data_IF_759682906198
#
_entry.id   IF_759682906198
#
_cell.length_a   1.000
_cell.length_b   1.000
_cell.length_c   1.000
_cell.angle_alpha   90.00
_cell.angle_beta   90.00
_cell.angle_gamma   90.00
#
_symmetry.space_group_name_H-M   'P 1'
#
loop_
_entity.id
_entity.type
_entity.pdbx_description
1 polymer ?
#
# COMPACT_ATOMS: atom_id res chain seq x y z
N UNK A 1 -15.29 -10.72 0.52
CA UNK A 1 -14.46 -10.47 1.48
C UNK A 1 -13.64 -11.71 1.31
N UNK A 2 -11.79 -11.05 1.04
CA UNK A 2 -10.85 -12.48 1.12
C UNK A 2 -10.93 -13.09 2.69
N UNK A 3 -10.81 -14.42 2.43
CA UNK A 3 -11.00 -15.36 3.87
C UNK A 3 -10.03 -14.99 4.46
N UNK A 4 -9.45 -14.96 5.94
CA UNK A 4 -8.60 -15.33 6.61
C UNK A 4 -8.51 -16.60 7.53
N UNK A 5 -7.07 -16.67 8.05
CA UNK A 5 -5.98 -16.68 7.79
C UNK A 5 -5.50 -17.06 6.43
N UNK A 6 -3.91 -16.82 6.29
CA UNK A 6 -3.34 -16.82 4.60
C UNK A 6 -2.21 -17.69 4.42
N UNK A 7 -2.02 -18.38 3.30
CA UNK A 7 -0.81 -18.67 3.39
C UNK A 7 -0.36 -17.91 2.37
N UNK A 8 1.05 -17.43 2.78
CA UNK A 8 1.63 -16.47 1.85
C UNK A 8 2.43 -17.16 0.45
N UNK A 9 2.01 -17.38 -0.88
CA UNK A 9 2.78 -18.11 -2.02
C UNK A 9 4.10 -17.12 -2.34
N UNK A 10 5.10 -17.43 -2.47
CA UNK A 10 6.10 -16.00 -2.91
C UNK A 10 6.81 -17.24 -3.91
N UNK A 11 6.52 -18.08 -4.47
CA UNK A 11 6.66 -18.45 -5.66
C UNK A 11 8.33 -18.93 -5.88
N UNK A 12 9.38 -18.28 -6.91
CA UNK A 12 9.90 -18.37 -6.82
C UNK A 12 10.98 -17.19 -7.16
N UNK A 13 10.49 -16.43 -6.35
CA UNK A 13 10.80 -15.10 -5.97
C UNK A 13 12.16 -14.95 -5.46
N UNK A 14 13.00 -14.08 -7.21
CA UNK A 14 14.32 -13.83 -7.14
C UNK A 14 15.15 -13.42 -5.57
N UNK A 15 14.36 -11.96 -5.41
CA UNK A 15 14.81 -11.67 -4.22
C UNK A 15 14.12 -10.80 -3.17
N UNK A 16 14.00 -10.44 -1.83
CA UNK A 16 13.24 -9.71 -0.85
C UNK A 16 12.21 -8.34 -1.55
N UNK A 17 12.77 -8.06 -2.78
CA UNK A 17 11.68 -6.69 -3.00
C UNK A 17 10.93 -7.29 -3.83
N UNK A 18 10.87 -8.83 -4.65
CA UNK A 18 9.71 -8.93 -5.34
C UNK A 18 9.23 -9.52 -4.23
N UNK A 19 9.04 -9.86 -3.42
CA UNK A 19 7.98 -10.30 -2.38
C UNK A 19 7.30 -9.41 -1.69
N UNK A 20 7.28 -7.62 -1.82
CA UNK A 20 6.93 -7.03 -0.59
C UNK A 20 5.52 -6.96 -0.90
N UNK A 21 4.93 -7.85 -1.33
CA UNK A 21 3.58 -8.25 -1.21
C UNK A 21 3.17 -8.42 0.10
N UNK A 22 3.45 -10.06 0.04
CA UNK A 22 3.72 -10.66 1.39
C UNK A 22 4.26 -10.13 2.67
N UNK A 23 5.45 -9.57 2.44
CA UNK A 23 5.95 -8.70 3.46
C UNK A 23 5.10 -7.84 4.14
N UNK A 24 4.49 -6.67 3.47
CA UNK A 24 3.38 -6.40 3.73
C UNK A 24 2.52 -6.50 4.49
N UNK A 25 1.36 -7.63 4.06
CA UNK A 25 1.16 -8.55 4.96
C UNK A 25 2.16 -8.90 6.05
N UNK A 26 2.46 -9.46 5.76
CA UNK A 26 3.09 -10.06 7.61
C UNK A 26 3.73 -8.83 8.43
N UNK A 27 3.93 -7.92 7.73
CA UNK A 27 4.59 -6.64 8.67
C UNK A 27 3.05 -6.08 9.41
N UNK A 28 2.03 -6.02 8.40
CA UNK A 28 0.57 -5.39 8.87
C UNK A 28 -0.39 -5.68 9.56
N UNK A 29 -0.48 -7.28 8.95
CA UNK A 29 -1.20 -8.73 9.55
C UNK A 29 -0.54 -9.31 9.92
N UNK A 30 0.20 -9.74 10.75
CA UNK A 30 1.07 -10.96 11.39
C UNK A 30 0.34 -11.98 11.65
N UNK A 31 -1.28 -11.83 12.31
CA UNK A 31 -2.54 -12.76 12.80
C UNK A 31 -3.02 -13.54 11.46
N UNK A 32 -2.97 -12.84 10.25
CA UNK A 32 -3.23 -13.44 9.00
C UNK A 32 -2.47 -13.87 8.31
N UNK A 33 -1.28 -14.20 8.62
CA UNK A 33 -0.11 -14.40 7.72
C UNK A 33 0.39 -15.72 8.33
N UNK A 34 0.23 -16.76 8.47
CA UNK A 34 0.23 -17.99 8.93
C UNK A 34 1.08 -19.23 8.62
N UNK A 35 1.57 -19.21 7.55
CA UNK A 35 2.60 -19.63 6.54
C UNK A 35 3.19 -19.28 5.65
N UNK A 36 4.19 -19.65 4.91
CA UNK A 36 4.50 -19.01 3.34
C UNK A 36 4.98 -20.42 3.01
N UNK A 37 5.00 -20.52 1.63
CA UNK A 37 4.91 -21.13 0.58
C UNK A 37 6.01 -21.20 -0.42
N UNK A 38 7.06 -21.34 -0.57
CA UNK A 38 8.49 -21.07 -1.18
C UNK A 38 8.68 -22.53 -1.90
N UNK A 39 8.63 -21.88 -4.21
CA UNK A 39 8.29 -23.07 -4.45
C UNK A 39 10.94 -23.24 -5.11
N UNK A 40 11.17 -24.21 -5.40
CA UNK A 40 12.01 -24.01 -5.92
C UNK A 40 13.04 -22.96 -6.44
N UNK A 41 14.11 -22.47 -5.59
CA UNK A 41 15.00 -21.29 -6.24
C UNK A 41 14.55 -19.99 -5.60
N UNK A 42 13.19 -20.15 -5.04
CA UNK A 42 12.81 -19.03 -4.29
C UNK A 42 14.10 -18.62 -3.06
N UNK A 43 14.18 -17.15 -3.24
CA UNK A 43 15.45 -16.28 -2.24
C UNK A 43 14.70 -15.69 -1.51
N UNK A 44 13.38 -15.09 -1.65
CA UNK A 44 12.66 -14.28 -0.39
C UNK A 44 12.43 -15.33 0.58
N UNK A 45 12.08 -14.68 1.82
CA UNK A 45 12.05 -15.32 3.14
C UNK A 45 10.95 -14.11 3.60
N UNK A 46 10.09 -14.53 4.50
CA UNK A 46 8.97 -14.17 5.24
C UNK A 46 8.82 -14.34 6.53
N UNK A 47 10.58 -15.01 6.90
CA UNK A 47 10.15 -15.57 8.33
C UNK A 47 9.66 -16.40 9.44
N UNK A 48 8.34 -16.87 8.02
CA UNK A 48 7.13 -17.51 8.30
C UNK A 48 7.51 -19.34 8.33
N UNK A 49 6.91 -20.61 8.74
CA UNK A 49 6.89 -21.65 8.70
C UNK A 49 6.50 -22.09 7.53
N UNK A 50 7.86 -22.68 6.79
CA UNK A 50 7.36 -23.15 5.38
C UNK A 50 6.37 -24.33 5.52
N UNK A 51 4.91 -24.52 4.85
CA UNK A 51 4.10 -25.30 4.95
C UNK A 51 3.77 -25.78 2.79
N UNK A 52 3.54 -27.17 3.30
CA UNK A 52 2.59 -27.68 2.31
C UNK A 52 1.49 -26.71 2.22
N UNK A 53 0.66 -27.62 0.51
CA UNK A 53 -0.42 -27.00 1.13
C UNK A 53 -1.43 -27.36 1.96
N UNK A 54 -1.12 -29.13 2.48
CA UNK A 54 -2.37 -29.97 2.92
C UNK A 54 -2.16 -29.25 4.42
N UNK A 55 -0.56 -29.45 4.59
CA UNK A 55 0.04 -28.39 6.22
C UNK A 55 -0.93 -27.69 6.50
N UNK A 56 -0.48 -26.15 5.60
CA UNK A 56 -1.35 -24.97 5.74
C UNK A 56 -2.75 -24.84 5.82
N UNK A 57 -3.61 -26.24 5.73
CA UNK A 57 -4.88 -25.95 5.49
C UNK A 57 -4.76 -26.67 6.57
N UNK A 58 -4.24 -27.87 7.08
CA UNK A 58 -4.25 -28.60 8.47
C UNK A 58 -4.37 -27.15 9.70
N UNK A 59 -3.58 -26.32 9.22
CA UNK A 59 -2.87 -24.94 10.49
C UNK A 59 -4.32 -24.18 9.72
N UNK A 60 -5.35 -24.18 9.46
CA UNK A 60 -6.44 -23.15 8.77
C UNK A 60 -6.49 -21.89 7.70
N UNK A 61 -5.63 -21.85 7.18
CA UNK A 61 -5.96 -21.19 6.08
C UNK A 61 -6.12 -21.25 4.85
N UNK A 62 -7.37 -20.16 5.06
CA UNK A 62 -8.51 -20.45 4.12
C UNK A 62 -7.98 -20.08 2.81
N UNK A 63 -7.19 -18.67 2.17
CA UNK A 63 -6.79 -18.37 1.08
C UNK A 63 -5.40 -18.35 0.91
N UNK A 64 -4.84 -18.33 -0.23
CA UNK A 64 -3.45 -18.89 -0.89
C UNK A 64 -3.38 -17.06 -1.61
N UNK A 65 -2.69 -16.35 -0.76
CA UNK A 65 -2.20 -15.22 -1.39
C UNK A 65 -1.11 -15.03 -2.18
N UNK A 66 -0.79 -14.59 -3.68
CA UNK A 66 0.36 -14.41 -3.88
C UNK A 66 0.97 -13.45 -3.63
N UNK A 67 1.59 -13.19 -3.17
CA UNK A 67 2.69 -12.52 -2.21
C UNK A 67 3.82 -11.65 -2.54
N UNK A 68 3.71 -12.01 -4.34
CA UNK A 68 4.74 -11.48 -4.96
C UNK A 68 4.52 -10.37 -6.31
N UNK A 69 4.98 -9.93 -6.70
CA UNK A 69 5.12 -8.61 -8.15
C UNK A 69 6.67 -9.64 -8.73
N UNK A 70 6.11 -9.45 -9.84
CA UNK A 70 7.72 -9.90 -10.72
C UNK A 70 7.11 -9.24 -12.38
N UNK A 71 8.18 -8.68 -12.58
CA UNK A 71 7.79 -7.40 -14.12
C UNK A 71 7.24 -8.15 -15.25
N UNK A 72 6.18 -7.28 -15.54
CA UNK A 72 5.01 -7.81 -16.26
C UNK A 72 3.89 -8.35 -15.57
N UNK A 73 4.17 -8.97 -14.23
CA UNK A 73 2.95 -9.21 -13.69
C UNK A 73 2.33 -10.99 -14.29
N UNK A 74 3.36 -11.88 -14.94
CA UNK A 74 3.24 -12.77 -15.66
C UNK A 74 2.77 -14.13 -14.03
N UNK A 75 1.65 -14.98 -14.48
CA UNK A 75 1.88 -16.15 -13.87
C UNK A 75 2.51 -17.71 -14.45
N UNK A 76 3.07 -17.85 -14.38
CA UNK A 76 4.13 -19.22 -14.96
C UNK A 76 3.73 -20.24 -14.96
N UNK A 77 3.45 -21.10 -15.74
CA UNK A 77 2.95 -22.62 -15.67
C UNK A 77 3.13 -23.52 -14.83
N UNK A 78 4.29 -23.11 -14.00
CA UNK A 78 4.62 -23.59 -12.87
C UNK A 78 4.23 -23.21 -11.54
N UNK A 79 3.23 -21.89 -11.41
CA UNK A 79 2.56 -21.16 -10.53
C UNK A 79 0.78 -21.69 -11.12
N UNK A 80 0.61 -21.88 -12.08
CA UNK A 80 -0.44 -22.00 -12.03
C UNK A 80 -0.75 -23.39 -11.86
N UNK A 81 -0.08 -24.81 -11.91
CA UNK A 81 0.57 -25.75 -10.94
C UNK A 81 0.33 -25.98 -9.87
N UNK A 82 0.73 -25.34 -8.94
CA UNK A 82 0.21 -25.04 -7.70
C UNK A 82 -1.04 -24.29 -7.34
N UNK A 83 -1.37 -23.19 -7.95
CA UNK A 83 -2.20 -22.46 -7.59
C UNK A 83 -3.76 -23.50 -8.05
N UNK A 84 -3.98 -24.16 -9.09
CA UNK A 84 -4.99 -25.24 -9.38
C UNK A 84 -4.89 -26.49 -8.23
N UNK A 85 -3.92 -27.03 -7.90
CA UNK A 85 -3.83 -28.06 -6.64
C UNK A 85 -4.26 -27.20 -5.04
N UNK A 86 -3.85 -26.04 -5.27
CA UNK A 86 -4.35 -25.10 -3.94
C UNK A 86 -6.06 -24.88 -4.08
N UNK A 87 -6.53 -24.72 -4.96
CA UNK A 87 -7.85 -24.40 -5.31
C UNK A 87 -8.63 -25.86 -4.98
N UNK A 88 -7.95 -27.43 -5.68
CA UNK A 88 -8.24 -28.28 -5.40
C UNK A 88 -8.32 -28.87 -3.49
N UNK A 89 -7.25 -28.32 -2.86
CA UNK A 89 -7.11 -28.50 -1.57
C UNK A 89 -8.24 -27.73 -0.42
N UNK A 90 -8.55 -27.13 -1.41
CA UNK A 90 -9.88 -25.76 -0.53
C UNK A 90 -9.66 -24.59 -0.14
N UNK A 91 -7.97 -24.03 -0.93
CA UNK A 91 -7.97 -22.57 -0.70
C UNK A 91 -8.76 -21.58 -1.75
N UNK A 92 -9.58 -20.30 -1.57
CA UNK A 92 -9.51 -19.33 -2.19
C UNK A 92 -8.35 -18.59 -2.81
N UNK A 93 -8.13 -17.99 -4.06
CA UNK A 93 -6.86 -17.35 -4.35
C UNK A 93 -6.68 -16.10 -4.22
N UNK A 94 -6.19 -15.58 -4.11
CA UNK A 94 -6.00 -13.97 -4.02
C UNK A 94 -4.29 -13.31 -4.92
N UNK A 95 -4.75 -12.20 -5.69
CA UNK A 95 -3.63 -11.44 -6.29
C UNK A 95 -3.70 -10.42 -6.66
N UNK A 96 -2.70 -9.41 -6.65
CA UNK A 96 -2.60 -8.20 -7.18
C UNK A 96 -1.64 -7.89 -8.27
N UNK A 97 -1.79 -9.39 -8.78
CA UNK A 97 -0.83 -9.32 -10.04
C UNK A 97 -1.64 -8.63 -11.58
N UNK A 98 -0.82 -7.90 -12.56
CA UNK A 98 -2.00 -7.26 -13.59
C UNK A 98 -2.11 -8.53 -14.71
N UNK A 99 -1.88 -9.61 -14.70
CA UNK A 99 -2.13 -11.00 -15.37
C UNK A 99 -2.97 -11.45 -14.22
N UNK A 100 -4.93 -11.15 -14.92
CA UNK A 100 -5.64 -11.51 -13.73
C UNK A 100 -5.95 -12.96 -13.80
N UNK A 101 -6.42 -13.52 -12.73
CA UNK A 101 -6.27 -14.72 -12.53
C UNK A 101 -7.69 -15.66 -12.65
N UNK A 102 -8.68 -14.78 -13.03
CA UNK A 102 -10.15 -14.84 -13.97
C UNK A 102 -9.65 -15.37 -15.19
N UNK A 103 -8.78 -14.29 -16.08
CA UNK A 103 -8.38 -15.01 -17.58
C UNK A 103 -7.51 -15.79 -17.57
N UNK A 104 -7.11 -16.40 -16.75
CA UNK A 104 -6.37 -17.98 -16.61
C UNK A 104 -6.91 -19.00 -16.95
N UNK A 105 -7.34 -19.46 -18.11
CA UNK A 105 -8.37 -20.86 -18.31
C UNK A 105 -8.52 -22.27 -16.88
N UNK A 106 -7.03 -22.19 -16.79
CA UNK A 106 -7.02 -23.53 -15.79
C UNK A 106 -7.55 -23.43 -14.23
N UNK A 107 -7.07 -21.95 -13.85
CA UNK A 107 -7.88 -21.19 -12.54
C UNK A 107 -8.89 -21.11 -12.83
N UNK A 108 -9.87 -21.06 -13.77
CA UNK A 108 -11.32 -20.48 -13.22
C UNK A 108 -12.13 -22.14 -13.24
N UNK A 109 -11.82 -22.70 -14.34
CA UNK A 109 -11.64 -24.14 -14.72
C UNK A 109 -12.05 -25.20 -12.67
N UNK A 110 -10.80 -25.10 -12.68
CA UNK A 110 -10.39 -25.51 -10.94
C UNK A 110 -11.36 -24.62 -10.08
N UNK A 111 -11.27 -23.42 -10.19
CA UNK A 111 -12.07 -22.45 -8.97
C UNK A 111 -13.33 -23.22 -9.03
N UNK A 112 -14.49 -23.59 -10.51
CA UNK A 112 -15.47 -23.66 -10.60
C UNK A 112 -16.16 -25.04 -10.32
N UNK A 113 -15.07 -26.24 -10.73
CA UNK A 113 -15.10 -27.62 -10.16
C UNK A 113 -14.69 -27.29 -8.84
N UNK A 114 -13.89 -27.11 -7.95
CA UNK A 114 -14.27 -26.93 -6.62
C UNK A 114 -14.74 -26.27 -5.59
N UNK A 115 -15.78 -25.35 -6.17
CA UNK A 115 -16.41 -23.82 -5.36
C UNK A 115 -15.64 -22.92 -4.58
N UNK A 116 -14.27 -22.68 -5.63
CA UNK A 116 -13.71 -21.64 -4.75
C UNK A 116 -13.95 -20.30 -5.36
N UNK A 117 -13.06 -19.35 -4.74
CA UNK A 117 -13.17 -18.11 -5.17
C UNK A 117 -12.21 -17.42 -6.12
N UNK A 118 -11.93 -16.60 -6.81
CA UNK A 118 -10.73 -16.39 -7.41
C UNK A 118 -10.83 -14.83 -7.31
N UNK A 119 -9.98 -13.96 -6.31
CA UNK A 119 -9.88 -12.55 -5.82
C UNK A 119 -8.54 -11.73 -6.50
N UNK A 120 -9.29 -11.26 -7.60
CA UNK A 120 -8.19 -10.42 -8.34
C UNK A 120 -8.69 -8.54 -7.75
N UNK A 121 -7.27 -8.50 -7.02
CA UNK A 121 -7.98 -7.59 -6.26
C UNK A 121 -7.68 -5.84 -6.85
N UNK A 122 -6.88 -6.19 -7.97
CA UNK A 122 -6.78 -5.01 -9.30
C UNK A 122 -7.79 -4.28 -9.94
N UNK A 123 -8.82 -5.16 -10.09
CA UNK A 123 -10.57 -4.84 -10.57
C UNK A 123 -10.78 -3.85 -10.07
N UNK A 124 -11.60 -3.14 -10.27
CA UNK A 124 -12.17 -2.05 -9.55
C UNK A 124 -13.87 -2.41 -9.81
N UNK A 125 -14.30 -3.10 -8.73
CA UNK A 125 -15.80 -3.64 -8.71
C UNK A 125 -17.00 -2.83 -8.48
N UNK A 126 -16.28 -1.46 -8.89
CA UNK A 126 -17.39 -0.45 -8.20
C UNK A 126 -17.62 0.71 -9.60
N UNK A 127 -18.63 0.93 -10.04
CA UNK A 127 -18.47 1.80 -11.40
C UNK A 127 -18.68 3.30 -10.60
N UNK A 128 -17.25 4.42 -10.56
CA UNK A 128 -17.03 5.40 -9.67
C UNK A 128 -17.51 6.42 -10.37
N UNK A 129 -18.09 7.55 -10.02
CA UNK A 129 -18.59 8.08 -10.17
C UNK A 129 -17.39 9.28 -10.73
N UNK A 130 -17.83 10.88 -11.56
CA UNK A 130 -16.31 11.61 -11.80
C UNK A 130 -16.38 12.50 -10.56
N UNK A 131 -15.36 12.48 -10.49
CA UNK A 131 -15.30 13.31 -9.24
C UNK A 131 -15.85 14.62 -8.93
N UNK A 132 -16.72 15.58 -7.68
CA UNK A 132 -17.15 16.86 -7.99
C UNK A 132 -17.03 17.44 -6.76
N UNK A 133 -15.85 16.89 -5.97
CA UNK A 133 -15.00 18.03 -5.28
C UNK A 133 -15.98 18.90 -3.87
N UNK A 134 -17.07 18.27 -3.91
CA UNK A 134 -17.66 18.70 -2.95
C UNK A 134 -17.12 18.10 -1.36
N UNK A 135 -17.12 19.22 -0.77
CA UNK A 135 -16.44 19.06 0.45
C UNK A 135 -17.46 17.99 1.43
N UNK A 136 -16.40 16.77 2.37
CA UNK A 136 -17.49 16.04 3.26
C UNK A 136 -17.07 16.40 4.44
N UNK A 137 -17.70 15.82 5.26
CA UNK A 137 -17.38 16.04 6.60
C UNK A 137 -15.90 14.88 7.51
N UNK A 138 -15.59 14.88 7.87
CA UNK A 138 -14.28 14.10 8.62
C UNK A 138 -13.08 15.14 8.06
N UNK A 139 -11.93 14.34 8.59
CA UNK A 139 -10.69 14.54 8.18
C UNK A 139 -10.11 13.47 7.79
N UNK A 140 -9.03 14.02 6.58
CA UNK A 140 -8.18 12.99 5.41
C UNK A 140 -6.66 13.59 5.47
N UNK A 141 -6.08 12.48 5.74
CA UNK A 141 -4.20 12.80 5.73
C UNK A 141 -3.81 11.73 4.76
N UNK A 142 -3.36 12.52 3.66
CA UNK A 142 -2.58 11.57 2.53
C UNK A 142 -0.91 11.91 2.64
N UNK A 143 -0.58 11.04 2.68
CA UNK A 143 0.68 10.38 2.20
C UNK A 143 1.31 10.70 0.63
N UNK A 144 2.08 12.00 0.97
CA UNK A 144 2.84 12.24 -0.58
C UNK A 144 4.05 11.82 -0.53
N UNK A 145 4.82 11.91 -1.26
CA UNK A 145 6.47 11.63 -1.66
C UNK A 145 7.29 11.53 -2.57
N UNK A 146 8.42 11.98 -2.52
CA UNK A 146 9.68 12.51 -3.48
C UNK A 146 10.12 11.24 -4.53
N UNK A 147 9.26 9.96 -4.13
CA UNK A 147 9.20 8.71 -5.46
C UNK A 147 8.07 7.60 -4.83
N UNK A 148 8.05 7.00 -6.01
CA UNK A 148 7.28 5.47 -5.92
C UNK A 148 8.30 4.69 -4.76
N UNK A 149 7.32 3.74 -3.99
CA UNK A 149 7.96 2.92 -2.89
C UNK A 149 8.86 3.75 -1.85
N UNK A 150 8.94 4.58 -1.37
CA UNK A 150 9.16 5.28 -0.51
C UNK A 150 8.71 5.16 0.67
N UNK A 151 7.99 4.58 1.15
CA UNK A 151 7.55 3.99 2.98
C UNK A 151 5.39 4.77 2.86
N UNK A 152 5.08 5.65 1.95
CA UNK A 152 3.53 5.95 1.97
C UNK A 152 3.42 5.11 2.57
N UNK A 153 2.32 3.96 2.37
CA UNK A 153 1.71 3.30 2.72
C UNK A 153 2.11 2.56 4.08
N UNK A 154 3.12 2.77 4.69
CA UNK A 154 3.75 1.97 5.54
C UNK A 154 3.46 3.30 7.11
N UNK A 155 3.55 4.45 5.89
CA UNK A 155 3.30 5.95 6.78
C UNK A 155 1.93 6.21 7.59
N UNK A 156 0.78 5.49 6.48
CA UNK A 156 -0.31 5.56 6.79
C UNK A 156 -0.51 4.46 7.61
N UNK A 157 -0.10 3.19 7.44
CA UNK A 157 -0.56 2.43 8.67
C UNK A 157 0.10 2.15 9.98
N UNK A 158 1.32 3.30 10.04
CA UNK A 158 1.99 3.10 11.30
C UNK A 158 0.89 4.38 11.73
N UNK A 159 0.75 5.24 11.09
CA UNK A 159 0.16 6.50 12.37
C UNK A 159 -1.59 6.16 12.61
N UNK A 160 -2.12 4.86 11.61
CA UNK A 160 -3.44 4.47 11.80
C UNK A 160 -3.10 3.63 13.28
N UNK A 161 -2.10 2.42 13.56
CA UNK A 161 -2.31 2.04 14.14
C UNK A 161 -1.69 2.65 15.46
N UNK A 162 -1.13 3.40 15.08
CA UNK A 162 -0.89 4.95 16.78
C UNK A 162 -1.87 5.02 17.18
N UNK A 163 -3.23 6.13 15.84
CA UNK A 163 -4.12 6.68 16.51
C UNK A 163 -5.09 5.36 16.82
N UNK A 164 -5.57 4.54 16.71
CA UNK A 164 -6.12 3.72 17.13
C UNK A 164 -5.96 2.89 18.95
N UNK A 165 -4.36 2.92 18.62
CA UNK A 165 -4.06 2.46 20.13
C UNK A 165 -4.12 3.63 20.86
N UNK A 166 -4.32 4.74 20.95
CA UNK A 166 -4.84 6.27 21.75
C UNK A 166 -6.26 6.14 21.49
N UNK A 167 -7.22 5.37 20.99
CA UNK A 167 -8.70 5.29 21.07
C UNK A 167 -9.01 6.55 20.01
N UNK A 168 -8.00 6.85 19.31
CA UNK A 168 -8.70 7.95 17.96
C UNK A 168 -9.23 7.42 17.07
N UNK A 169 -10.10 8.25 16.50
CA UNK A 169 -11.28 7.40 15.23
C UNK A 169 -10.20 7.96 14.09
N UNK A 170 -9.72 6.68 13.43
CA UNK A 170 -8.62 6.10 11.61
C UNK A 170 -9.34 4.60 11.43
N UNK A 171 -9.27 5.35 9.96
CA UNK A 171 -9.43 4.19 9.00
C UNK A 171 -8.21 4.60 7.80
N UNK A 172 -6.93 3.43 8.10
CA UNK A 172 -6.47 3.36 6.92
C UNK A 172 -7.23 3.22 5.68
N UNK A 173 -7.05 3.65 4.21
CA UNK A 173 -7.75 3.97 2.90
C UNK A 173 -6.80 3.48 2.34
N UNK A 174 -6.84 2.00 2.00
CA UNK A 174 -6.31 1.56 0.70
C UNK A 174 -6.13 2.00 -0.90
N UNK A 175 -5.32 1.92 -1.28
CA UNK A 175 -5.15 2.90 -2.58
C UNK A 175 -4.54 1.63 -3.35
N UNK A 176 -3.94 0.73 -3.23
CA UNK A 176 -3.29 -0.13 -3.98
C UNK A 176 -3.14 -1.91 -3.89
N UNK A 177 -2.91 -2.77 -4.45
CA UNK A 177 -2.91 -4.05 -4.14
C UNK A 177 -2.71 -4.70 -3.11
N UNK A 178 -1.66 -3.87 -2.43
CA UNK A 178 -0.66 -4.47 -1.10
C UNK A 178 -2.02 -3.64 0.06
N UNK A 179 -2.07 -2.83 -0.07
CA UNK A 179 -3.37 -1.70 0.86
C UNK A 179 -4.35 -2.70 0.95
N UNK A 180 -5.27 -3.12 -0.10
CA UNK A 180 -6.21 -4.33 -0.43
C UNK A 180 -5.88 -5.60 0.45
N UNK A 181 -4.82 -6.16 0.22
CA UNK A 181 -4.59 -7.19 0.73
C UNK A 181 -4.08 -7.45 2.05
N UNK A 182 -3.94 -6.04 2.51
CA UNK A 182 -3.77 -6.09 4.42
C UNK A 182 -4.86 -6.01 4.69
N UNK A 183 -6.37 -5.26 3.91
CA UNK A 183 -7.05 -4.31 4.66
C UNK A 183 -8.60 -5.77 4.34
N UNK A 184 -8.67 -6.13 3.26
CA UNK A 184 -9.56 -6.69 2.74
C UNK A 184 -10.75 -5.75 2.03
N UNK A 185 -10.22 -4.82 1.41
CA UNK A 185 -10.71 -3.43 1.31
C UNK A 185 -10.45 -2.69 0.50
N UNK A 186 -10.77 -1.50 -0.32
CA UNK A 186 -10.75 -0.29 -0.67
C UNK A 186 -10.09 -0.20 -2.67
N UNK A 187 -9.48 0.83 -2.96
CA UNK A 187 -9.45 1.27 -4.28
C UNK A 187 -8.18 0.62 -5.21
N UNK A 188 -8.32 -0.40 -6.23
CA UNK A 188 -6.73 -0.38 -6.72
C UNK A 188 -6.66 0.72 -7.96
N UNK A 189 -6.10 2.08 -7.45
CA UNK A 189 -6.24 3.22 -8.10
C UNK A 189 -5.98 3.06 -9.04
N UNK A 190 -4.43 2.73 -9.66
CA UNK A 190 -4.06 2.52 -10.62
C UNK A 190 -4.20 1.86 -12.12
N UNK A 191 -5.30 0.85 -11.77
CA UNK A 191 -6.20 0.29 -12.25
C UNK A 191 -7.71 1.26 -12.80
N UNK A 192 -8.02 1.92 -12.11
CA UNK A 192 -9.18 2.91 -12.87
C UNK A 192 -8.69 4.04 -13.48
N UNK A 193 -9.91 3.43 -14.65
CA UNK A 193 -9.69 4.56 -15.72
C UNK A 193 -9.85 6.19 -15.19
N UNK A 194 -8.96 6.97 -16.15
CA UNK A 194 -8.69 8.15 -15.60
C UNK A 194 -9.78 9.19 -15.35
N UNK A 195 -10.60 9.36 -16.56
CA UNK A 195 -11.93 10.07 -15.47
C UNK A 195 -12.68 9.88 -14.58
N UNK A 196 -12.57 8.59 -13.98
CA UNK A 196 -13.20 8.35 -12.69
C UNK A 196 -12.10 7.99 -11.40
N UNK A 197 -11.07 7.94 -11.43
CA UNK A 197 -9.76 7.81 -10.70
C UNK A 197 -10.04 9.30 -9.28
N UNK A 198 -10.06 10.77 -9.68
CA UNK A 198 -10.37 11.19 -8.31
C UNK A 198 -11.82 10.53 -7.76
N UNK A 199 -12.65 10.36 -8.43
CA UNK A 199 -14.28 10.14 -7.79
C UNK A 199 -13.53 9.04 -6.88
N UNK A 200 -13.33 7.99 -7.61
CA UNK A 200 -13.30 6.58 -6.72
C UNK A 200 -12.33 7.23 -5.29
N UNK A 201 -11.10 7.90 -5.31
CA UNK A 201 -10.84 8.62 -3.72
C UNK A 201 -11.75 9.30 -2.88
N UNK A 202 -13.40 10.03 -3.89
CA UNK A 202 -13.96 10.56 -2.98
C UNK A 202 -14.85 9.40 -2.48
N UNK A 203 -15.44 8.40 -3.06
CA UNK A 203 -16.26 7.52 -2.78
C UNK A 203 -15.18 6.31 -1.48
N UNK A 204 -14.22 6.40 -1.62
CA UNK A 204 -13.00 5.54 -0.42
C UNK A 204 -13.34 6.51 0.63
N UNK A 205 -13.42 8.10 0.36
CA UNK A 205 -13.58 8.82 1.67
C UNK A 205 -14.90 9.41 1.72
N UNK A 206 -15.55 8.75 2.31
CA UNK A 206 -17.17 9.48 2.43
C UNK A 206 -17.44 9.99 3.56
N UNK A 207 -18.20 10.96 3.42
CA UNK A 207 -18.67 11.78 5.21
C UNK A 207 -18.22 10.87 6.12
N UNK A 208 -17.90 11.03 7.32
CA UNK A 208 -17.76 10.96 8.61
C UNK A 208 -17.90 11.92 9.69
N UNK A 209 -17.49 11.09 10.65
CA UNK A 209 -17.17 11.92 11.99
C UNK A 209 -16.77 13.18 11.78
N UNK A 210 -16.64 14.14 12.91
CA UNK A 210 -15.70 15.66 12.24
C UNK A 210 -14.17 15.51 12.90
N UNK A 211 -14.10 14.44 13.93
CA UNK A 211 -12.74 13.79 14.13
C UNK A 211 -12.52 13.00 13.94
N UNK A 212 -13.04 11.84 12.79
CA UNK A 212 -12.76 10.79 12.02
C UNK A 212 -11.51 11.43 11.31
N UNK A 213 -10.56 10.37 11.15
CA UNK A 213 -9.33 10.35 10.39
C UNK A 213 -9.04 9.53 9.62
N UNK A 214 -9.45 10.01 7.76
CA UNK A 214 -8.87 8.44 6.82
C UNK A 214 -7.34 8.78 6.38
N UNK A 215 -7.01 7.93 6.79
CA UNK A 215 -5.49 8.12 6.92
C UNK A 215 -5.37 7.33 5.12
N UNK A 216 -5.33 7.98 4.39
CA UNK A 216 -5.01 7.46 2.68
C UNK A 216 -3.80 7.41 2.42
N UNK A 217 -3.67 5.76 1.96
CA UNK A 217 -2.61 5.72 1.19
C UNK A 217 -1.95 6.27 0.11
N UNK A 218 -1.15 6.45 0.01
CA UNK A 218 -0.09 7.29 -0.90
C UNK A 218 -0.07 6.45 -2.54
N UNK A 219 -0.32 7.30 -3.25
CA UNK A 219 0.34 6.05 -4.67
C UNK A 219 1.56 7.54 -5.32
N UNK A 220 2.34 6.30 -6.42
CA UNK A 220 3.22 7.31 -7.33
C UNK A 220 4.01 8.66 -6.54
N UNK A 221 4.44 9.68 -7.53
CA UNK A 221 4.69 10.45 -6.62
C UNK A 221 4.64 11.98 -7.92
N UNK A 222 4.10 13.17 -7.06
CA UNK A 222 4.08 14.31 -8.33
C UNK A 222 5.06 14.38 -9.67
N UNK A 223 6.43 14.05 -9.16
CA UNK A 223 7.48 14.18 -9.47
C UNK A 223 7.84 13.38 -10.93
N UNK A 224 6.83 11.56 -10.42
CA UNK A 224 7.48 10.69 -11.44
C UNK A 224 6.75 10.75 -12.77
N UNK A 225 7.44 11.01 -13.80
CA UNK A 225 6.76 11.24 -14.82
C UNK A 225 6.09 9.86 -15.31
N UNK A 226 5.55 8.76 -14.83
CA UNK A 226 5.03 7.52 -15.25
C UNK A 226 3.85 7.81 -14.21
N UNK A 227 3.83 8.22 -13.28
CA UNK A 227 2.69 7.76 -12.11
C UNK A 227 2.07 9.52 -11.28
N UNK A 228 2.52 10.10 -11.84
CA UNK A 228 2.12 11.47 -11.51
C UNK A 228 0.91 12.19 -11.85
N UNK A 229 -0.03 11.52 -12.55
CA UNK A 229 -1.42 11.23 -12.93
C UNK A 229 -2.24 10.89 -11.60
N UNK A 230 -1.46 9.36 -11.22
CA UNK A 230 -2.49 8.86 -10.14
C UNK A 230 -2.43 9.68 -8.36
N UNK A 231 -1.02 10.59 -8.51
CA UNK A 231 -0.70 10.68 -7.29
C UNK A 231 -1.86 12.37 -7.33
N UNK A 232 -1.61 12.87 -8.40
CA UNK A 232 -2.70 13.81 -8.53
C UNK A 232 -4.19 13.77 -8.46
N UNK A 233 -4.76 12.51 -8.69
CA UNK A 233 -6.15 12.33 -8.63
C UNK A 233 -6.27 11.90 -6.76
N UNK A 234 -5.25 11.51 -6.17
CA UNK A 234 -5.28 11.29 -4.57
C UNK A 234 -5.54 12.70 -4.39
N UNK A 235 -4.61 13.82 -4.11
CA UNK A 235 -4.45 15.04 -3.66
C UNK A 235 -6.07 15.77 -4.03
N UNK A 236 -6.47 15.63 -5.54
CA UNK A 236 -7.79 16.31 -5.19
C UNK A 236 -8.88 15.71 -5.05
N UNK A 237 -8.98 14.05 -5.63
CA UNK A 237 -10.53 13.74 -4.84
C UNK A 237 -10.34 13.16 -3.48
N UNK A 238 -9.15 12.87 -2.97
CA UNK A 238 -8.84 12.99 -1.62
C UNK A 238 -9.19 14.22 -0.38
N UNK A 239 -8.98 15.64 -1.38
CA UNK A 239 -9.16 16.90 -0.38
C UNK A 239 -8.43 16.89 1.08
N UNK A 240 -7.37 16.14 1.22
CA UNK A 240 -6.82 16.08 2.46
C UNK A 240 -6.82 17.49 3.50
N UNK A 241 -6.39 17.23 4.37
CA UNK A 241 -6.71 18.52 5.54
C UNK A 241 -5.33 18.58 5.84
N UNK A 242 -4.55 17.58 5.93
CA UNK A 242 -3.27 17.24 6.05
C UNK A 242 -2.52 16.53 4.79
N UNK A 243 -1.29 16.73 5.01
CA UNK A 243 0.08 16.11 3.96
C UNK A 243 0.88 15.43 5.01
N UNK A 244 1.55 13.93 4.40
CA UNK A 244 2.68 13.88 5.61
C UNK A 244 3.84 13.38 4.42
N UNK A 245 5.05 14.31 4.39
CA UNK A 245 6.07 13.69 3.18
C UNK A 245 6.66 12.63 3.25
N UNK A 246 6.98 11.92 2.16
CA UNK A 246 7.47 10.46 2.60
C UNK A 246 8.83 10.49 1.54
N UNK A 247 9.79 9.96 2.43
CA UNK A 247 11.22 10.25 1.54
C UNK A 247 12.17 8.76 1.89
N UNK A 248 12.88 8.78 0.75
CA UNK A 248 13.68 7.60 1.23
C UNK A 248 15.41 7.89 0.66
N UNK A 249 16.16 8.49 1.67
CA UNK A 249 17.68 8.91 1.56
C UNK A 249 18.50 8.35 0.65
N UNK A 250 18.38 7.21 0.42
CA UNK A 250 19.89 6.33 -0.30
C UNK A 250 19.93 6.29 -2.11
N UNK A 251 18.23 6.71 -2.72
CA UNK A 251 18.45 6.61 -3.96
C UNK A 251 18.71 7.94 -4.59
N UNK A 252 19.70 6.88 -5.62
CA UNK A 252 20.43 7.67 -6.47
C UNK A 252 19.71 8.65 -7.68
N UNK A 253 18.29 7.83 -8.08
CA UNK A 253 17.58 8.16 -9.41
C UNK A 253 16.11 7.68 -8.96
N UNK A 254 14.78 8.36 -9.43
CA UNK A 254 13.78 7.61 -9.63
C UNK A 254 13.67 6.30 -9.48
N UNK A 255 12.51 5.55 -9.47
CA UNK A 255 12.60 4.13 -9.73
C UNK A 255 12.24 3.93 -10.84
N UNK A 256 13.02 2.95 -11.66
CA UNK A 256 12.53 2.52 -12.64
C UNK A 256 13.27 3.66 -13.85
N UNK A 257 13.57 4.89 -13.43
CA UNK A 257 14.00 5.81 -14.24
C UNK A 257 15.63 6.47 -14.37
N UNK A 258 16.84 5.77 -14.22
CA UNK A 258 17.91 6.09 -13.97
C UNK A 258 18.29 7.43 -14.13
N UNK A 259 17.70 8.05 -15.37
CA UNK A 259 18.17 9.53 -15.62
C UNK A 259 17.24 10.12 -14.85
N UNK A 260 16.37 10.51 -14.02
CA UNK A 260 15.39 11.14 -13.14
C UNK A 260 16.08 11.38 -11.48
N UNK A 261 16.61 12.58 -11.38
CA UNK A 261 16.79 12.67 -9.65
C UNK A 261 15.10 12.76 -9.13
N UNK A 262 15.49 12.65 -7.57
CA UNK A 262 14.28 13.39 -6.89
C UNK A 262 14.38 14.30 -6.26
N UNK A 263 13.00 15.08 -6.43
CA UNK A 263 13.12 16.48 -5.81
C UNK A 263 13.60 16.63 -4.83
N UNK A 264 13.74 17.95 -3.94
CA UNK A 264 13.90 17.69 -2.47
C UNK A 264 12.83 18.25 -1.85
N UNK A 265 12.55 17.71 -0.23
CA UNK A 265 11.35 17.99 0.59
C UNK A 265 10.72 18.99 0.24
N UNK A 266 11.43 19.84 0.19
CA UNK A 266 10.88 21.48 -0.29
C UNK A 266 10.16 21.51 -1.87
N UNK A 267 10.82 21.24 -2.50
CA UNK A 267 9.94 21.12 -3.95
C UNK A 267 8.55 19.83 -3.71
N UNK A 268 8.86 19.25 -2.93
CA UNK A 268 7.87 17.85 -2.88
C UNK A 268 6.67 18.98 -1.46
N UNK A 269 7.38 19.60 -1.06
CA UNK A 269 6.16 20.12 -0.09
C UNK A 269 4.97 21.42 -0.76
N UNK A 270 6.23 22.42 -1.25
CA UNK A 270 5.46 23.18 -1.97
C UNK A 270 4.62 22.90 -3.10
N UNK A 271 5.27 22.43 -4.75
CA UNK A 271 3.88 21.92 -5.25
C UNK A 271 2.93 20.91 -4.37
N UNK A 272 2.74 20.08 -3.90
CA UNK A 272 2.29 19.15 -3.48
C UNK A 272 0.76 19.71 -2.58
N UNK A 273 1.65 21.18 -2.01
CA UNK A 273 0.42 21.78 -0.93
C UNK A 273 -0.49 22.86 -1.91
N UNK A 274 0.36 23.12 -2.77
CA UNK A 274 0.18 24.28 -4.10
C UNK A 274 -1.22 23.62 -4.81
N UNK A 275 -0.95 22.34 -4.93
CA UNK A 275 -2.02 21.06 -5.44
C UNK A 275 -3.32 20.53 -4.37
N UNK A 276 -3.09 20.16 -3.71
CA UNK A 276 -3.96 20.32 -2.43
C UNK A 276 -4.92 21.38 -2.16
N UNK A 277 -4.22 22.82 -2.14
CA UNK A 277 -5.09 23.77 -1.96
C UNK A 277 -6.23 24.54 -2.56
N UNK A 278 -6.00 23.63 -3.98
CA UNK A 278 -7.32 23.27 -4.92
C UNK A 278 -8.35 23.56 -4.36
N UNK A 279 -8.35 21.86 -3.78
CA UNK A 279 -9.74 21.65 -3.39
C UNK A 279 -9.88 21.62 -1.56
N UNK A 280 -8.62 22.15 -0.76
CA UNK A 280 -8.72 22.19 0.36
C UNK A 280 -7.81 23.37 0.68
N UNK A 281 -8.45 25.03 1.05
CA UNK A 281 -7.90 26.11 0.86
C UNK A 281 -7.08 25.76 2.64
N UNK A 282 -7.35 25.13 3.42
CA UNK A 282 -6.67 25.15 4.74
C UNK A 282 -5.71 23.92 5.09
N UNK A 283 -5.40 22.47 4.08
CA UNK A 283 -4.54 21.98 3.42
C UNK A 283 -3.29 22.19 4.43
N UNK A 284 -2.53 21.86 5.39
CA UNK A 284 -1.26 21.75 5.61
C UNK A 284 -0.11 20.72 5.50
N UNK A 285 1.12 20.62 5.63
CA UNK A 285 1.79 19.69 5.51
C UNK A 285 2.57 19.77 7.32
N UNK A 286 2.22 18.44 7.35
CA UNK A 286 2.21 18.32 9.28
C UNK A 286 2.91 17.56 9.90
N UNK A 287 4.18 16.48 8.86
CA UNK A 287 5.71 15.74 8.93
C UNK A 287 6.06 15.55 8.06
N UNK A 288 7.15 14.63 8.30
CA UNK A 288 8.30 13.65 7.61
C UNK A 288 8.19 12.34 7.92
N UNK A 289 7.98 11.46 6.99
CA UNK A 289 8.17 10.14 7.42
C UNK A 289 9.20 9.35 5.87
N UNK A 290 10.44 9.21 7.04
CA UNK A 290 11.56 8.94 5.98
C UNK A 290 11.74 7.11 5.89
N UNK A 291 12.18 6.55 5.60
CA UNK A 291 12.26 5.68 5.23
C UNK A 291 13.55 4.93 5.30
N UNK A 292 14.26 5.13 6.55
CA UNK A 292 16.04 4.52 6.84
C UNK A 292 16.04 3.23 6.96
N UNK A 293 15.62 1.74 6.30
CA UNK A 293 15.64 1.22 5.99
C UNK A 293 17.36 0.45 5.68
N UNK A 294 17.62 1.45 5.19
CA UNK A 294 19.20 1.12 4.31
C UNK A 294 20.52 1.89 5.09
N UNK A 295 20.20 2.43 6.13
CA UNK A 295 21.21 3.28 6.82
C UNK A 295 21.25 2.61 8.70
N UNK A 296 22.26 2.44 9.00
CA UNK A 296 22.68 2.26 10.50
C UNK A 296 21.72 3.08 11.30
N UNK A 297 21.67 2.65 12.79
CA UNK A 297 20.64 3.61 13.86
C UNK A 297 20.86 4.74 13.88
N UNK A 298 22.55 5.05 13.98
CA UNK A 298 23.06 6.31 14.48
C UNK A 298 22.73 7.33 13.23
N UNK A 299 23.72 6.87 11.75
CA UNK A 299 22.98 7.59 10.63
C UNK A 299 21.29 7.99 10.36
N UNK A 300 20.20 6.72 11.09
CA UNK A 300 19.55 7.09 10.58
C UNK A 300 18.63 8.33 11.19
N UNK A 301 19.27 8.18 12.69
CA UNK A 301 18.51 9.98 14.00
C UNK A 301 19.53 10.72 13.08
N UNK A 302 20.72 10.63 12.91
CA UNK A 302 21.34 11.87 12.74
C UNK A 302 20.63 12.70 11.01
N UNK A 303 20.09 11.72 10.37
CA UNK A 303 19.49 11.88 8.99
C UNK A 303 18.19 12.35 9.46
N UNK A 304 17.39 12.71 10.36
CA UNK A 304 16.10 12.44 10.88
C UNK A 304 16.12 13.97 11.34
N UNK A 305 17.39 14.09 12.49
CA UNK A 305 17.22 15.50 12.96
C UNK A 305 17.81 16.17 12.08
N UNK A 306 18.46 16.38 11.24
CA UNK A 306 19.09 17.35 10.09
C UNK A 306 17.75 18.01 9.14
N UNK A 307 17.00 16.61 9.15
CA UNK A 307 15.76 16.97 7.86
C UNK A 307 14.61 17.66 8.96
N UNK A 308 14.37 17.47 10.24
CA UNK A 308 13.94 17.78 11.10
C UNK A 308 14.03 19.43 11.38
N UNK A 309 15.68 20.01 11.35
CA UNK A 309 16.06 21.07 11.82
C UNK A 309 15.69 21.91 10.24
N UNK A 310 16.25 21.32 9.18
CA UNK A 310 15.78 22.43 7.93
C UNK A 310 14.69 22.19 7.47
N UNK A 311 13.21 21.56 7.69
CA UNK A 311 12.18 21.85 7.50
C UNK A 311 11.18 22.30 8.04
N UNK A 312 11.96 22.42 9.65
CA UNK A 312 11.13 22.78 10.67
C UNK A 312 9.88 21.92 10.82
N UNK A 313 9.69 20.42 10.97
CA UNK A 313 8.92 19.77 10.67
C UNK A 313 9.09 18.29 11.54
N UNK A 314 8.11 17.48 12.38
CA UNK A 314 8.27 16.58 12.69
C UNK A 314 8.80 15.71 11.49
N UNK A 315 9.62 15.28 12.24
CA UNK A 315 10.31 14.07 11.20
C UNK A 315 11.02 12.50 11.70
N UNK A 316 10.16 11.80 11.34
CA UNK A 316 10.70 10.57 11.74
C UNK A 316 10.76 9.38 10.87
N UNK A 317 11.38 8.05 11.36
CA UNK A 317 10.97 6.74 10.30
C UNK A 317 9.80 6.05 11.11
N UNK A 318 8.47 5.99 10.68
CA UNK A 318 7.69 5.72 11.45
C UNK A 318 7.58 4.32 11.80
N UNK A 319 8.49 3.29 10.34
CA UNK A 319 8.26 1.81 10.85
C UNK A 319 9.33 1.73 11.96
N UNK A 320 10.29 2.29 12.42
CA UNK A 320 11.85 2.06 12.74
C UNK A 320 11.55 2.96 13.89
N UNK A 321 10.90 3.62 14.25
CA UNK A 321 10.67 4.52 15.60
C UNK A 321 9.28 4.81 16.11
N UNK A 322 8.63 4.44 15.36
CA UNK A 322 6.99 4.79 15.92
C UNK A 322 6.50 6.03 15.55
N UNK A 323 5.12 5.87 14.92
CA UNK A 323 4.34 7.16 14.50
C UNK A 323 4.23 8.05 15.17
N UNK A 324 4.30 8.30 16.55
CA UNK A 324 3.83 9.34 17.68
C UNK A 324 3.75 10.17 17.25
N UNK A 325 5.18 11.33 17.15
CA UNK A 325 4.96 12.59 16.87
C UNK A 325 4.48 12.69 15.51
N UNK A 326 4.50 12.03 14.34
CA UNK A 326 3.09 12.43 13.49
C UNK A 326 2.30 12.20 13.75
N UNK A 327 1.54 11.90 14.83
CA UNK A 327 -0.15 11.62 15.28
C UNK A 327 -0.31 12.81 15.93
N UNK A 328 0.89 13.43 16.75
CA UNK A 328 0.96 14.82 17.59
C UNK A 328 0.58 15.92 16.80
N UNK A 329 1.62 15.79 15.95
CA UNK A 329 1.29 17.31 14.93
C UNK A 329 0.16 17.04 13.72
N UNK A 330 -0.30 16.18 13.93
CA UNK A 330 -1.89 15.84 13.20
C UNK A 330 -2.84 16.76 13.66
N UNK A 331 -2.84 16.04 15.39
CA UNK A 331 -3.61 16.41 16.25
C UNK A 331 -3.62 17.84 16.53
N UNK A 332 -2.78 18.38 16.66
CA UNK A 332 -2.26 19.82 16.27
C UNK A 332 -2.53 20.51 15.21
N UNK A 333 -2.81 19.64 14.18
CA UNK A 333 -2.94 20.76 12.98
C UNK A 333 -4.46 21.51 13.04
#
# INVERSE_FOLDING_TARGET
MIKTPYLLFLGDAPDPLAAKVAQGIRDWRPEFAVAQFRMEGCKADMKLPDMTLAEAKAAGCKTLVVGVANRGGVISDSWIKVLVEALEEGFDIASGLHNLLRDEPLLVAAAERFGRELHDVRVPVVDYPIANGKKRSGKRMLAVGTDCSVGKMYTCLAMDKEMRERGLKSDFRATGQTGILITGGGVPLDAVVADFMAGSVEYLTPDNDEDHWDMIEGQGSLFHISYSGVTLALVHGGQPDALVLCHEPTRPHMRGLPGYKLPSLEELRDVSLQLARVGNPECKVVGISVNTQHMSEEDAVRYLQNVEQQMGLPTVDPFRHGAGRLVDALMAS
#
